data_IF_574226433446
#
_entry.id   IF_574226433446
#
_cell.length_a   1.000
_cell.length_b   1.000
_cell.length_c   1.000
_cell.angle_alpha   90.00
_cell.angle_beta   90.00
_cell.angle_gamma   90.00
#
_symmetry.space_group_name_H-M   'P 1'
#
loop_
_entity.id
_entity.type
_entity.pdbx_description
1 polymer ?
#
# COMPACT_ATOMS: atom_id res chain seq x y z
N UNK A 1 26.59 4.49 -10.64
CA UNK A 1 25.54 4.01 -10.52
C UNK A 1 25.21 2.91 -9.98
N UNK A 2 24.09 2.72 -8.79
CA UNK A 2 23.88 1.55 -8.24
C UNK A 2 22.18 1.21 -9.01
N UNK A 3 22.70 0.25 -9.64
CA UNK A 3 21.08 -0.85 -10.45
C UNK A 3 20.70 -1.48 -8.83
N UNK A 4 19.81 -0.83 -8.48
CA UNK A 4 18.87 -1.39 -7.50
C UNK A 4 17.87 -2.50 -8.09
N UNK A 5 18.79 -3.94 -7.43
CA UNK A 5 18.39 -5.45 -7.79
C UNK A 5 16.24 -5.02 -7.60
N UNK A 6 15.43 -5.29 -8.48
CA UNK A 6 13.95 -4.90 -8.50
C UNK A 6 13.53 -6.13 -6.96
N UNK A 7 13.18 -5.93 -6.40
CA UNK A 7 12.64 -5.95 -5.06
C UNK A 7 11.25 -7.28 -5.36
N UNK A 8 11.81 -8.42 -5.31
CA UNK A 8 10.47 -9.38 -5.99
C UNK A 8 9.53 -8.81 -5.21
N UNK A 9 7.99 -9.42 -5.69
CA UNK A 9 7.18 -9.19 -5.22
C UNK A 9 6.78 -10.10 -3.97
N UNK A 10 7.58 -10.78 -3.11
CA UNK A 10 7.93 -11.59 -1.77
C UNK A 10 8.11 -9.92 -0.72
N UNK A 11 9.11 -9.28 -1.10
CA UNK A 11 9.51 -7.89 -0.44
C UNK A 11 7.83 -7.08 -0.49
N UNK A 12 6.97 -7.14 -1.27
CA UNK A 12 6.04 -5.93 -1.28
C UNK A 12 4.38 -6.18 -0.48
N UNK A 13 4.50 -7.73 -0.54
CA UNK A 13 3.39 -8.52 -0.06
C UNK A 13 3.19 -7.87 1.29
N UNK A 14 4.18 -8.36 2.51
CA UNK A 14 3.83 -7.87 3.72
C UNK A 14 3.23 -5.84 3.68
N UNK A 15 3.68 -5.62 2.90
CA UNK A 15 2.94 -3.69 2.98
C UNK A 15 2.17 -3.99 1.97
N UNK A 16 1.52 -4.43 1.08
CA UNK A 16 -0.20 -4.70 0.78
C UNK A 16 -0.81 -5.04 1.72
N UNK A 17 -0.69 -6.10 2.59
CA UNK A 17 -1.62 -6.93 3.52
C UNK A 17 -1.73 -5.60 4.34
N UNK A 18 -0.87 -4.99 5.02
CA UNK A 18 -1.24 -3.85 5.88
C UNK A 18 -1.52 -2.85 5.06
N UNK A 19 -1.85 -2.07 4.59
CA UNK A 19 -2.73 -1.17 3.39
C UNK A 19 -3.87 -1.26 3.35
N UNK A 20 -4.20 -2.53 2.76
CA UNK A 20 -5.17 -3.18 2.32
C UNK A 20 -6.55 -3.07 3.63
N UNK A 21 -5.40 -3.85 5.02
CA UNK A 21 -5.98 -4.27 5.68
C UNK A 21 -6.71 -2.92 6.99
N UNK A 22 -5.65 -1.74 6.91
CA UNK A 22 -5.78 -0.23 7.24
C UNK A 22 -6.75 0.97 6.07
N UNK A 23 -6.70 0.34 5.29
CA UNK A 23 -7.27 1.46 4.20
C UNK A 23 -8.36 0.95 3.50
N UNK A 24 -8.28 -0.60 3.78
CA UNK A 24 -9.39 -1.03 2.27
C UNK A 24 -9.25 -0.62 0.63
N UNK A 25 -7.83 -0.40 0.30
CA UNK A 25 -7.36 -0.37 -1.15
C UNK A 25 -7.21 -1.46 -1.40
N UNK A 26 -7.54 -1.61 -2.46
CA UNK A 26 -7.20 -3.04 -3.16
C UNK A 26 -6.02 -2.94 -3.40
N UNK A 27 -4.75 -4.23 -3.15
CA UNK A 27 -3.59 -4.04 -4.03
C UNK A 27 -3.55 -4.57 -5.22
N UNK A 28 -4.65 -5.86 -4.76
CA UNK A 28 -4.40 -6.53 -6.15
C UNK A 28 -3.56 -5.98 -7.78
N UNK A 29 -4.02 -4.76 -8.44
CA UNK A 29 -3.44 -4.56 -9.64
C UNK A 29 -2.33 -3.97 -9.50
N UNK A 30 -1.44 -4.19 -8.07
CA UNK A 30 -0.09 -3.65 -7.97
C UNK A 30 0.83 -4.74 -8.40
N UNK A 31 0.36 -5.77 -8.82
CA UNK A 31 1.55 -7.07 -9.71
C UNK A 31 0.08 -7.47 -10.67
N UNK A 32 1.34 -7.74 -11.33
CA UNK A 32 1.64 -8.62 -12.97
C UNK A 32 2.38 -9.65 -13.36
N UNK A 33 1.96 -10.90 -13.27
CA UNK A 33 2.49 -11.82 -13.53
C UNK A 33 4.31 -12.46 -12.64
N UNK A 34 3.65 -11.36 -11.54
CA UNK A 34 4.68 -11.89 -10.22
C UNK A 34 5.74 -10.61 -10.21
N UNK A 35 5.35 -9.68 -11.13
CA UNK A 35 6.22 -8.51 -10.91
C UNK A 35 5.37 -7.28 -10.15
N UNK A 36 6.26 -6.29 -9.73
CA UNK A 36 5.33 -5.05 -9.13
C UNK A 36 5.51 -3.61 -10.38
N UNK A 37 4.15 -3.91 -10.54
CA UNK A 37 3.87 -2.61 -11.32
C UNK A 37 4.19 -1.27 -10.67
N UNK A 38 5.40 -0.99 -10.97
CA UNK A 38 5.96 0.25 -9.76
C UNK A 38 4.89 1.48 -10.23
N UNK A 39 4.85 1.77 -11.72
CA UNK A 39 4.18 3.13 -12.00
C UNK A 39 2.85 3.15 -11.32
N UNK A 40 1.96 2.26 -11.69
CA UNK A 40 0.54 2.28 -11.15
C UNK A 40 0.40 2.19 -9.50
N UNK A 41 1.38 1.65 -8.56
CA UNK A 41 1.55 1.67 -7.73
C UNK A 41 1.93 2.85 -6.54
N UNK A 42 2.99 3.48 -7.64
CA UNK A 42 2.67 4.92 -7.22
C UNK A 42 1.74 6.28 -7.42
N UNK A 43 1.32 5.60 -8.75
CA UNK A 43 0.03 7.07 -8.81
C UNK A 43 -1.07 6.43 -8.12
N UNK A 44 -1.43 5.06 -7.49
CA UNK A 44 -2.40 4.97 -6.78
C UNK A 44 -2.13 5.38 -5.08
N UNK A 45 -1.13 5.26 -4.90
CA UNK A 45 -0.68 5.91 -3.63
C UNK A 45 -0.85 7.32 -3.52
N UNK A 46 0.21 7.88 -4.84
CA UNK A 46 -0.37 9.67 -4.79
C UNK A 46 -1.55 9.87 -4.79
N UNK A 47 -2.47 9.06 -5.28
CA UNK A 47 -3.82 9.60 -5.30
C UNK A 47 -4.30 8.82 -3.87
N UNK A 48 -4.07 8.39 -3.07
CA UNK A 48 -4.83 8.13 -1.89
C UNK A 48 -4.06 9.23 -0.78
N UNK A 49 -2.27 9.76 -1.03
CA UNK A 49 -2.18 10.98 -0.48
C UNK A 49 -2.99 12.50 -0.59
N UNK A 50 -3.36 12.22 -1.71
CA UNK A 50 -4.21 13.88 -2.08
C UNK A 50 -5.70 13.77 -2.01
N UNK A 51 -6.20 12.22 -1.39
CA UNK A 51 -7.27 12.20 -1.27
C UNK A 51 -7.87 12.87 0.13
N UNK A 52 -7.04 12.95 0.65
CA UNK A 52 -7.34 13.54 2.44
C UNK A 52 -7.48 12.58 3.04
N UNK A 53 -8.08 11.08 2.71
CA UNK A 53 -8.20 9.85 3.36
C UNK A 53 -7.60 9.27 4.38
N UNK A 54 -6.44 9.53 4.30
CA UNK A 54 -5.00 9.42 5.35
C UNK A 54 -5.11 10.41 6.56
N UNK A 55 -5.92 11.44 6.72
CA UNK A 55 -5.74 12.44 7.86
C UNK A 55 -7.08 11.97 8.86
N UNK A 56 -7.69 10.84 8.36
CA UNK A 56 -8.47 10.01 9.49
C UNK A 56 -7.28 8.87 10.26
N UNK A 57 -6.40 8.56 10.06
CA UNK A 57 -5.86 7.55 10.88
C UNK A 57 -4.90 8.37 11.95
N UNK A 58 -4.92 8.07 13.07
CA UNK A 58 -3.98 8.69 13.87
C UNK A 58 -2.51 7.60 14.36
N UNK A 59 -1.81 8.47 14.85
CA UNK A 59 -0.46 7.35 14.63
C UNK A 59 -0.23 6.74 16.05
N UNK A 60 -0.14 5.76 15.85
CA UNK A 60 -0.25 4.86 17.22
C UNK A 60 -1.80 3.87 17.52
N UNK A 61 -2.70 4.00 16.92
CA UNK A 61 -3.93 3.63 16.62
C UNK A 61 -4.05 2.11 15.94
N UNK A 62 -4.73 1.30 16.02
CA UNK A 62 -4.72 0.19 15.05
C UNK A 62 -5.68 0.54 14.62
N UNK A 63 -6.30 -0.12 13.43
CA UNK A 63 -7.38 -0.15 12.56
C UNK A 63 -7.58 -1.52 11.89
N UNK A 64 -8.94 -1.98 11.09
CA UNK A 64 -9.08 -2.65 10.69
C UNK A 64 -10.44 -2.31 9.80
N UNK A 65 -9.69 -2.65 8.41
CA UNK A 65 -11.07 -1.89 7.61
C UNK A 65 -11.09 -0.68 7.51
N UNK A 66 -10.34 0.60 7.40
CA UNK A 66 -10.37 1.81 8.38
C UNK A 66 -11.13 1.89 9.57
N UNK A 67 -11.38 0.86 10.28
CA UNK A 67 -12.13 1.36 11.59
C UNK A 67 -11.37 1.04 12.96
N UNK A 68 -11.34 2.02 13.77
CA UNK A 68 -10.38 1.78 15.07
C UNK A 68 -10.65 0.59 15.61
N UNK A 69 -9.86 -0.59 15.68
CA UNK A 69 -10.00 -1.15 16.81
C UNK A 69 -9.43 -1.19 18.49
N UNK A 70 -9.89 -1.62 19.62
CA UNK A 70 -9.36 -1.33 21.05
C UNK A 70 -8.19 -1.60 20.94
#
# INVERSE_FOLDING_TARGET
MTTATPAGIGTYLPLCHRLEAWTGMDCRPFFYAGEPRRLEIAAALESLLESGELDRYVPGQRYFWGYPVP
#
